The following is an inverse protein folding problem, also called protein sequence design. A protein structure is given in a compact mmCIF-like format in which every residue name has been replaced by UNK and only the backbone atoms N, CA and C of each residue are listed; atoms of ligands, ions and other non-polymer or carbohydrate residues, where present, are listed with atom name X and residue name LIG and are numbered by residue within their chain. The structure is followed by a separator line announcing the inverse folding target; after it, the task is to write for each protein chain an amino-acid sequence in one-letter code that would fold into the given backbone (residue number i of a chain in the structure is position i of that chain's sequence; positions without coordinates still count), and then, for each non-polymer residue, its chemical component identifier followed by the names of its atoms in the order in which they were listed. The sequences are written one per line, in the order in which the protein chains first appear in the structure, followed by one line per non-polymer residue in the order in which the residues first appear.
data_IF_739807042134
#
_entry.id   IF_739807042134
#
_cell.length_a   1.000
_cell.length_b   1.000
_cell.length_c   1.000
_cell.angle_alpha   90.00
_cell.angle_beta   90.00
_cell.angle_gamma   90.00
#
_symmetry.space_group_name_H-M   'P 1'
#
loop_
_entity.id
_entity.type
_entity.pdbx_description
1 polymer ?
#
# COMPACT_ATOMS: atom_id res chain seq x y z
N UNK A 1 -50.86 -10.78 -40.69
CA UNK A 1 -49.85 -11.57 -39.45
C UNK A 1 -48.47 -11.04 -39.95
N UNK A 2 -47.90 -10.34 -39.60
CA UNK A 2 -46.32 -9.89 -39.49
C UNK A 2 -45.77 -9.67 -37.91
N UNK A 3 -45.38 -10.38 -37.43
CA UNK A 3 -44.81 -10.71 -35.57
C UNK A 3 -43.65 -9.58 -35.86
N UNK A 4 -43.65 -8.57 -34.90
CA UNK A 4 -42.56 -7.78 -35.23
C UNK A 4 -41.57 -8.29 -33.45
N UNK A 5 -40.70 -9.37 -33.47
CA UNK A 5 -40.04 -9.08 -32.87
C UNK A 5 -39.11 -8.20 -32.24
N UNK A 6 -39.05 -7.43 -30.99
CA UNK A 6 -38.59 -6.42 -30.95
C UNK A 6 -37.41 -7.32 -30.04
N UNK A 7 -36.64 -7.05 -30.35
CA UNK A 7 -35.09 -7.72 -29.73
C UNK A 7 -34.34 -6.75 -28.67
N UNK A 8 -34.74 -6.78 -27.06
CA UNK A 8 -34.54 -6.38 -25.78
C UNK A 8 -33.15 -7.05 -25.96
N UNK A 9 -32.39 -5.74 -26.02
CA UNK A 9 -30.69 -6.18 -25.95
C UNK A 9 -30.49 -6.19 -24.43
N UNK A 10 -30.42 -6.99 -23.27
CA UNK A 10 -30.25 -6.32 -21.82
C UNK A 10 -28.60 -6.08 -22.15
N UNK A 11 -28.50 -4.61 -21.97
CA UNK A 11 -27.06 -4.36 -21.42
C UNK A 11 -26.54 -4.68 -20.07
N UNK A 12 -26.18 -6.09 -19.42
CA UNK A 12 -25.54 -6.62 -18.68
C UNK A 12 -24.24 -5.41 -18.11
N UNK A 13 -24.63 -4.53 -17.19
CA UNK A 13 -23.89 -3.78 -16.46
C UNK A 13 -22.53 -5.12 -16.11
N UNK A 14 -21.82 -5.05 -16.47
CA UNK A 14 -20.56 -5.75 -15.57
C UNK A 14 -19.62 -5.03 -14.68
N UNK A 15 -20.29 -5.23 -13.85
CA UNK A 15 -19.76 -4.34 -12.19
C UNK A 15 -18.31 -5.44 -12.36
N UNK A 16 -17.12 -4.27 -12.32
CA UNK A 16 -16.11 -5.01 -12.27
C UNK A 16 -15.60 -4.80 -10.69
N UNK A 17 -15.55 -5.97 -9.60
CA UNK A 17 -15.10 -5.30 -8.87
C UNK A 17 -13.61 -5.40 -8.52
N UNK A 18 -12.73 -3.96 -8.18
CA UNK A 18 -11.86 -3.60 -8.28
C UNK A 18 -11.29 -4.88 -7.06
N UNK A 19 -10.17 -5.67 -7.15
CA UNK A 19 -9.38 -6.51 -6.45
C UNK A 19 -8.45 -5.83 -6.02
N UNK A 20 -8.70 -5.25 -4.46
CA UNK A 20 -7.40 -4.36 -4.16
C UNK A 20 -7.23 -5.04 -2.44
N UNK A 21 -6.32 -6.40 -2.72
CA UNK A 21 -5.89 -7.09 -1.89
C UNK A 21 -4.75 -6.87 -0.46
N UNK A 22 -5.45 -5.53 -0.62
CA UNK A 22 -4.43 -4.72 0.60
C UNK A 22 -4.87 -3.48 0.60
N UNK A 23 -5.89 -3.60 2.28
CA UNK A 23 -6.33 -2.44 2.59
C UNK A 23 -5.38 -1.46 3.22
N UNK A 24 -5.32 -0.33 2.91
CA UNK A 24 -4.11 0.55 4.38
C UNK A 24 -5.06 1.28 4.96
N UNK A 25 -4.61 1.26 6.42
CA UNK A 25 -4.92 2.51 6.79
C UNK A 25 -3.79 3.65 7.65
N UNK A 26 -3.63 4.56 7.47
CA UNK A 26 -2.68 5.51 8.16
C UNK A 26 -2.55 6.47 8.68
N UNK A 27 -2.53 6.26 9.71
CA UNK A 27 -2.47 7.22 10.89
C UNK A 27 -1.19 7.32 11.74
N UNK A 28 -1.31 8.93 12.11
CA UNK A 28 -0.25 9.69 12.94
C UNK A 28 -0.36 9.57 14.34
N UNK A 29 0.76 9.27 14.95
CA UNK A 29 0.60 9.69 16.43
C UNK A 29 1.50 10.73 16.85
N UNK A 30 0.84 11.70 17.60
CA UNK A 30 1.59 13.20 17.62
C UNK A 30 2.57 12.74 18.69
N UNK A 31 2.23 12.07 20.04
CA UNK A 31 3.11 11.32 21.21
C UNK A 31 4.22 10.91 20.45
N UNK A 32 4.37 10.12 19.35
CA UNK A 32 5.84 9.36 19.01
C UNK A 32 6.24 10.28 18.11
N UNK A 33 5.29 11.08 17.33
CA UNK A 33 5.79 11.77 15.99
C UNK A 33 5.98 10.68 15.48
N UNK A 34 5.04 9.78 14.95
CA UNK A 34 5.49 8.47 13.80
C UNK A 34 4.17 8.69 12.69
N UNK A 35 4.57 8.37 11.69
CA UNK A 35 2.74 8.25 10.71
C UNK A 35 3.04 6.54 10.53
N UNK A 36 1.80 5.59 10.76
CA UNK A 36 2.22 4.50 10.77
C UNK A 36 0.99 4.34 9.81
N UNK A 37 1.49 3.24 8.82
CA UNK A 37 1.10 2.65 7.81
C UNK A 37 0.52 1.25 7.92
N UNK A 38 -0.57 1.06 8.15
CA UNK A 38 -0.84 -0.54 8.65
C UNK A 38 -1.53 -0.80 7.32
N UNK A 39 -0.91 -1.90 6.53
CA UNK A 39 -1.83 -3.21 5.54
C UNK A 39 -2.54 -4.09 6.18
N UNK A 40 -3.96 -4.39 5.96
CA UNK A 40 -4.48 -5.57 5.65
C UNK A 40 -4.53 -6.29 4.82
N UNK A 41 -4.13 -7.51 4.83
CA UNK A 41 -3.69 -8.49 3.33
C UNK A 41 -5.13 -9.56 3.52
N UNK A 42 -5.04 -9.88 1.76
CA UNK A 42 -6.34 -11.03 2.13
C UNK A 42 -5.80 -11.92 1.87
N UNK A 43 -6.10 -12.71 2.29
CA UNK A 43 -5.70 -14.24 2.62
C UNK A 43 -5.50 -14.74 1.07
N UNK A 44 -4.36 -15.70 1.33
CA UNK A 44 -3.58 -15.92 0.09
C UNK A 44 -2.73 -14.67 -0.68
N UNK A 45 -2.96 -13.36 -0.17
CA UNK A 45 -1.62 -12.45 -0.80
C UNK A 45 -0.63 -12.56 -0.22
N UNK A 46 0.62 -11.95 -0.93
CA UNK A 46 1.48 -11.50 -0.20
C UNK A 46 2.30 -10.51 -0.41
N UNK A 47 1.96 -9.35 0.34
CA UNK A 47 2.55 -8.18 0.29
C UNK A 47 4.49 -7.83 0.73
N UNK A 48 5.08 -7.13 -0.32
CA UNK A 48 6.21 -6.98 -0.48
C UNK A 48 6.96 -5.67 0.57
N UNK A 49 8.04 -6.17 1.77
CA UNK A 49 8.44 -5.82 2.23
C UNK A 49 9.44 -3.85 1.67
N UNK A 50 9.56 -3.13 2.36
CA UNK A 50 10.07 -2.10 1.85
C UNK A 50 11.57 -2.50 2.06
N UNK A 51 11.87 -3.38 2.87
CA UNK A 51 13.35 -3.54 2.58
C UNK A 51 13.60 -5.35 2.24
N UNK A 52 14.13 -5.43 1.00
CA UNK A 52 14.18 -6.66 0.70
C UNK A 52 15.70 -7.19 0.14
N UNK A 53 15.69 -8.78 0.31
CA UNK A 53 17.28 -8.95 -0.09
C UNK A 53 18.14 -8.48 -1.41
N UNK A 54 16.76 -8.48 -2.49
CA UNK A 54 17.61 -8.20 -3.49
C UNK A 54 16.64 -7.28 -4.25
N UNK A 55 16.30 -5.71 -4.40
CA UNK A 55 15.82 -5.16 -4.41
C UNK A 55 15.91 -4.88 -5.83
N UNK A 56 16.98 -5.48 -7.10
CA UNK A 56 16.82 -5.42 -8.24
C UNK A 56 16.59 -6.73 -9.04
N UNK A 57 16.26 -7.92 -7.91
CA UNK A 57 15.59 -9.28 -8.30
C UNK A 57 14.38 -9.94 -7.91
N UNK A 58 13.66 -10.34 -8.34
CA UNK A 58 12.62 -10.51 -8.26
C UNK A 58 11.05 -9.95 -8.16
N UNK A 59 10.51 -9.53 -7.26
CA UNK A 59 9.16 -8.52 -6.76
C UNK A 59 9.82 -7.29 -6.41
N UNK A 60 8.75 -6.41 -6.37
CA UNK A 60 8.99 -4.92 -6.51
C UNK A 60 8.94 -4.88 -5.06
N UNK A 61 9.85 -4.05 -4.43
CA UNK A 61 9.79 -3.91 -2.50
C UNK A 61 8.32 -2.61 -2.95
N UNK A 62 7.36 -2.53 -1.29
CA UNK A 62 7.02 -1.27 -0.86
C UNK A 62 7.29 -0.12 -0.83
N UNK A 63 7.30 1.10 -1.53
CA UNK A 63 8.17 2.13 -1.60
C UNK A 63 6.93 3.67 -1.01
N UNK A 64 7.08 4.30 0.25
CA UNK A 64 6.26 4.91 1.03
C UNK A 64 6.79 6.28 0.19
N UNK A 65 6.27 7.12 -0.61
CA UNK A 65 7.13 8.38 -1.05
C UNK A 65 6.10 9.52 -0.55
N UNK A 66 6.91 10.34 0.15
CA UNK A 66 6.05 11.79 0.72
C UNK A 66 6.45 12.83 -0.18
N UNK A 67 5.08 13.56 -0.38
CA UNK A 67 5.29 14.79 -1.09
C UNK A 67 6.68 15.99 -0.31
N UNK A 68 7.07 16.67 -1.18
CA UNK A 68 7.65 17.86 -0.05
C UNK A 68 6.91 18.54 0.52
N UNK A 69 7.10 18.45 1.99
CA UNK A 69 6.63 19.79 2.51
C UNK A 69 7.34 20.70 3.52
N UNK A 70 8.01 21.82 3.86
CA UNK A 70 8.25 22.57 4.28
C UNK A 70 7.88 22.78 5.82
N UNK A 71 7.01 22.28 6.57
CA UNK A 71 6.22 22.32 7.52
C UNK A 71 6.68 20.56 8.72
N UNK A 72 6.94 20.09 8.17
CA UNK A 72 7.90 19.05 8.74
C UNK A 72 9.29 18.39 7.96
N UNK A 73 9.85 17.41 8.94
CA UNK A 73 11.13 17.01 8.12
C UNK A 73 10.93 15.07 8.03
N UNK A 74 10.87 14.27 7.63
CA UNK A 74 11.32 12.89 7.73
C UNK A 74 12.66 13.27 8.07
N UNK A 75 12.70 11.74 9.33
CA UNK A 75 13.52 11.37 10.28
C UNK A 75 13.77 10.20 9.91
N UNK A 76 14.76 9.63 9.37
CA UNK A 76 15.41 8.46 8.83
C UNK A 76 14.34 7.84 7.65
N UNK A 77 14.89 6.38 7.52
CA UNK A 77 14.20 5.90 6.47
C UNK A 77 12.70 5.03 7.12
N UNK A 78 11.92 4.68 6.23
CA UNK A 78 11.14 4.09 6.92
C UNK A 78 11.37 2.39 7.63
N UNK A 79 11.04 2.24 8.78
CA UNK A 79 11.00 1.24 9.32
C UNK A 79 9.77 0.22 8.93
N UNK A 80 10.31 -0.99 9.12
CA UNK A 80 8.93 -2.03 8.33
C UNK A 80 8.90 -3.23 9.88
N UNK A 81 7.99 -3.85 10.38
CA UNK A 81 8.17 -5.08 10.80
C UNK A 81 8.66 -6.27 10.54
N UNK A 82 9.15 -7.14 11.56
CA UNK A 82 9.86 -8.20 10.78
C UNK A 82 8.93 -9.03 9.86
N UNK A 83 9.82 -9.25 8.67
CA UNK A 83 8.95 -9.81 7.58
C UNK A 83 9.37 -11.22 7.40
N UNK A 84 8.23 -11.95 6.41
CA UNK A 84 8.37 -13.63 6.22
C UNK A 84 9.90 -13.57 5.10
N UNK A 85 10.74 -14.12 5.24
CA UNK A 85 11.55 -14.55 4.41
C UNK A 85 11.98 -15.69 3.94
N UNK A 86 12.02 -16.19 2.01
CA UNK A 86 12.16 -17.18 1.84
C UNK A 86 12.50 -17.15 0.48
N UNK A 87 13.17 -18.11 -0.27
CA UNK A 87 13.33 -18.21 -1.46
C UNK A 87 11.96 -18.45 -1.94
N UNK A 88 11.70 -17.88 -3.47
CA UNK A 88 10.94 -18.09 -4.17
C UNK A 88 10.96 -18.88 -5.29
N UNK A 89 11.11 -20.42 -5.70
CA UNK A 89 11.18 -20.71 -7.38
C UNK A 89 10.85 -19.51 -8.26
N UNK A 90 9.58 -19.25 -8.41
CA UNK A 90 8.89 -18.24 -9.35
C UNK A 90 10.30 -17.01 -9.17
N UNK A 91 10.56 -15.87 -8.79
CA UNK A 91 11.43 -15.31 -8.71
C UNK A 91 12.66 -15.62 -8.80
N UNK A 92 13.16 -17.04 -8.73
CA UNK A 92 14.57 -17.72 -8.72
C UNK A 92 15.63 -17.20 -7.40
N UNK A 93 14.74 -16.22 -6.34
CA UNK A 93 16.14 -15.18 -4.91
C UNK A 93 14.75 -15.44 -4.16
N UNK A 94 15.63 -14.80 -2.98
CA UNK A 94 15.18 -14.56 -1.31
C UNK A 94 14.18 -13.32 -1.79
N UNK A 95 12.90 -13.71 -1.31
CA UNK A 95 12.02 -12.90 -1.13
C UNK A 95 11.49 -12.42 0.52
N UNK A 96 11.27 -10.99 0.71
CA UNK A 96 10.54 -10.63 1.71
C UNK A 96 9.29 -10.17 1.70
N UNK A 97 8.11 -11.26 2.58
CA UNK A 97 6.67 -10.01 2.27
C UNK A 97 6.06 -10.55 3.47
N UNK A 98 4.96 -10.48 3.72
CA UNK A 98 3.82 -10.01 4.79
C UNK A 98 2.55 -11.14 4.35
N UNK A 99 1.92 -11.53 5.66
CA UNK A 99 0.15 -12.36 5.61
C UNK A 99 -0.55 -11.47 6.45
N UNK A 100 -1.58 -11.35 5.67
CA UNK A 100 -2.64 -11.20 7.15
C UNK A 100 -2.53 -9.57 7.44
N UNK A 101 -1.64 -9.29 8.08
CA UNK A 101 -1.74 -7.76 8.40
C UNK A 101 0.44 -7.40 8.69
N UNK A 102 0.86 -6.85 8.18
CA UNK A 102 1.95 -5.35 9.44
C UNK A 102 1.82 -3.97 8.94
N UNK A 103 2.86 -3.76 9.36
CA UNK A 103 2.97 -2.01 10.05
C UNK A 103 4.17 -1.46 9.25
N UNK A 104 4.30 -0.35 8.57
CA UNK A 104 5.58 0.43 8.50
C UNK A 104 5.27 1.76 9.45
N UNK A 105 6.72 2.12 9.39
CA UNK A 105 6.46 3.56 10.28
C UNK A 105 7.63 4.47 10.02
N UNK A 106 6.96 5.36 9.94
CA UNK A 106 8.53 6.68 9.10
C UNK A 106 8.19 7.94 10.41
N UNK A 107 8.87 7.84 11.14
CA UNK A 107 9.32 8.90 11.90
C UNK A 107 9.33 10.61 11.17
N UNK A 108 9.01 11.63 11.94
CA UNK A 108 9.12 12.78 11.32
C UNK A 108 9.31 13.77 12.94
N UNK A 109 9.83 15.16 12.14
CA UNK A 109 9.66 15.96 13.07
C UNK A 109 8.94 17.48 12.63
N UNK A 110 7.76 17.73 13.63
CA UNK A 110 6.96 18.75 12.59
C UNK A 110 7.95 19.87 13.36
N UNK A 111 7.49 21.01 11.81
CA UNK A 111 8.19 22.32 12.13
C UNK A 111 7.32 23.38 12.59
N UNK A 112 6.41 23.28 12.52
CA UNK A 112 4.74 23.79 12.66
C UNK A 112 3.98 23.54 13.42
N UNK A 113 2.86 24.26 13.84
CA UNK A 113 1.71 23.60 14.67
C UNK A 113 0.75 22.78 14.19
N UNK A 114 0.35 23.23 12.87
CA UNK A 114 0.04 23.09 11.34
C UNK A 114 0.48 22.39 10.51
N UNK A 115 0.20 21.06 10.36
CA UNK A 115 1.05 20.34 8.76
C UNK A 115 0.21 19.35 8.01
N UNK A 116 0.58 19.47 7.18
CA UNK A 116 -0.10 18.11 6.17
C UNK A 116 0.59 17.46 5.45
N UNK A 117 0.29 15.72 5.59
CA UNK A 117 1.41 15.23 5.32
C UNK A 117 0.36 14.03 4.39
N UNK A 118 1.28 13.95 3.11
CA UNK A 118 0.67 13.69 2.06
C UNK A 118 1.86 12.48 1.07
N UNK A 119 0.89 11.52 0.15
CA UNK A 119 2.17 11.03 0.17
C UNK A 119 1.54 9.76 -0.96
N UNK A 120 2.09 8.99 -1.27
CA UNK A 120 1.99 7.89 -1.98
C UNK A 120 2.70 6.47 -1.57
N UNK A 121 1.67 5.44 -1.65
CA UNK A 121 2.75 3.68 -1.36
C UNK A 121 2.32 3.33 -2.32
N UNK A 122 3.64 3.15 -3.11
CA UNK A 122 3.56 2.19 -4.15
C UNK A 122 3.93 0.79 -3.33
N UNK A 123 3.15 -0.40 -4.23
CA UNK A 123 3.67 -1.93 -3.73
C UNK A 123 3.40 -2.58 -5.03
N UNK A 124 3.76 -3.53 -4.58
CA UNK A 124 3.49 -4.99 -4.89
C UNK A 124 2.77 -6.04 -4.42
N UNK A 125 1.62 -6.33 -4.73
CA UNK A 125 1.46 -8.27 -4.19
C UNK A 125 1.30 -9.45 -4.97
N UNK A 126 1.30 -10.30 -4.56
CA UNK A 126 1.15 -11.27 -5.25
C UNK A 126 0.65 -12.94 -4.29
N UNK A 127 -0.38 -12.92 -5.51
CA UNK A 127 -0.82 -14.44 -4.77
C UNK A 127 -0.32 -15.97 -5.81
N UNK A 128 -0.36 -16.65 -5.63
CA UNK A 128 0.14 -18.20 -6.56
C UNK A 128 0.07 -17.94 -7.83
N UNK A 129 -1.28 -17.32 -8.36
CA UNK A 129 -1.15 -17.17 -9.95
C UNK A 129 -0.79 -15.73 -10.49
N UNK A 130 -0.71 -14.78 -9.78
CA UNK A 130 -0.66 -13.51 -10.39
C UNK A 130 -0.05 -12.14 -9.52
N UNK A 131 0.43 -11.34 -9.97
CA UNK A 131 1.57 -9.77 -9.54
C UNK A 131 0.25 -8.98 -9.86
N UNK A 132 0.00 -8.14 -8.79
CA UNK A 132 -0.57 -6.73 -8.58
C UNK A 132 0.49 -5.52 -8.27
N UNK A 133 0.79 -4.43 -9.35
CA UNK A 133 1.65 -3.79 -8.82
C UNK A 133 0.09 -2.77 -8.29
N UNK A 134 -0.02 -2.22 -7.72
CA UNK A 134 -0.96 -0.83 -7.11
C UNK A 134 0.04 0.18 -6.10
N UNK A 135 -0.75 1.19 -6.01
CA UNK A 135 -0.46 2.53 -5.62
C UNK A 135 -1.91 3.40 -4.60
N UNK A 136 -1.59 3.67 -3.74
CA UNK A 136 -2.65 4.02 -2.32
C UNK A 136 -1.75 5.69 -2.07
N UNK A 137 -2.65 6.64 -2.72
CA UNK A 137 -2.47 7.90 -2.05
C UNK A 137 -2.71 8.15 -0.67
N UNK A 138 -2.17 8.91 -0.16
CA UNK A 138 -2.71 9.09 1.52
C UNK A 138 -2.61 11.02 1.38
N UNK A 139 -3.56 11.48 2.24
CA UNK A 139 -3.26 12.78 2.29
C UNK A 139 -4.06 12.84 4.08
N UNK A 140 -3.47 13.81 4.98
CA UNK A 140 -3.46 14.00 6.12
C UNK A 140 -3.38 15.38 6.75
N UNK A 141 -4.11 16.50 6.85
CA UNK A 141 -3.61 17.63 7.90
C UNK A 141 -3.99 17.14 9.17
N UNK A 142 -3.50 18.00 9.82
CA UNK A 142 -2.67 17.96 11.19
C UNK A 142 -2.99 19.48 12.28
N UNK A 143 -3.44 19.82 12.77
CA UNK A 143 -3.24 21.25 13.68
C UNK A 143 -3.12 20.66 15.04
N UNK A 144 -2.18 21.05 16.12
CA UNK A 144 -1.92 21.23 17.42
C UNK A 144 -2.67 22.24 18.64
N UNK A 145 -4.24 22.09 18.02
CA UNK A 145 -4.78 22.57 18.70
C UNK A 145 -6.05 21.75 19.56
N UNK A 146 -5.77 20.45 19.44
CA UNK A 146 -6.36 19.59 20.02
C UNK A 146 -5.73 18.18 21.04
#
# INVERSE_FOLDING_TARGET
MKSFYSIIYLFIYQVSFSQHPVNWTINYSPQKKIVIFNATIDSNWHLYAVNVPFPNEGPLPTIIEFEKQKNYLLKGKVLQERPITKYDKGFGTKVAYYKNKTSFYQKIKPLKSSFEISGVVKYMVCDNSQCLALEKEFNMAFNHQD
#
